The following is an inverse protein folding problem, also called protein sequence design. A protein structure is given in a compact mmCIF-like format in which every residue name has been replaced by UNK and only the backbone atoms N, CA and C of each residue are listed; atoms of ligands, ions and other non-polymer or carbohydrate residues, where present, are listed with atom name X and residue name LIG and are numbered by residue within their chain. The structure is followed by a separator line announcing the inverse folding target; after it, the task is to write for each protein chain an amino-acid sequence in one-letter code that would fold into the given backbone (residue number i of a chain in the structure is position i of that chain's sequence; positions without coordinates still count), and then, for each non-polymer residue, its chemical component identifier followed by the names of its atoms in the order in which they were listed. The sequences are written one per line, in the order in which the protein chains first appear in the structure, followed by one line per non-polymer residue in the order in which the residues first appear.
data_IF_985036768448
#
_entry.id   IF_985036768448
#
_cell.length_a   1.000
_cell.length_b   1.000
_cell.length_c   1.000
_cell.angle_alpha   90.00
_cell.angle_beta   90.00
_cell.angle_gamma   90.00
#
_symmetry.space_group_name_H-M   'P 1'
#
loop_
_entity.id
_entity.type
_entity.pdbx_description
1 polymer ?
#
# COMPACT_ATOMS: atom_id res chain seq x y z
N UNK A 1 46.27 5.90 -43.93
CA UNK A 1 45.05 5.84 -43.94
C UNK A 1 44.85 5.10 -42.72
N UNK A 2 44.86 5.67 -41.13
CA UNK A 2 44.31 5.31 -40.34
C UNK A 2 43.22 5.24 -39.58
N UNK A 3 42.07 4.05 -39.70
CA UNK A 3 40.87 3.81 -39.04
C UNK A 3 40.82 3.75 -37.47
N UNK A 4 40.81 5.08 -36.71
CA UNK A 4 40.46 4.67 -35.34
C UNK A 4 39.40 4.53 -35.22
N UNK A 5 38.59 3.28 -34.54
CA UNK A 5 37.33 2.66 -34.30
C UNK A 5 37.34 3.16 -32.72
N UNK A 6 36.35 4.67 -32.39
CA UNK A 6 35.98 4.73 -31.01
C UNK A 6 35.06 3.66 -30.36
N UNK A 7 35.14 2.68 -29.48
CA UNK A 7 34.56 1.82 -28.55
C UNK A 7 33.53 2.74 -27.79
N UNK A 8 32.13 2.97 -27.95
CA UNK A 8 31.78 3.99 -27.20
C UNK A 8 31.25 2.71 -25.53
N UNK A 9 31.92 2.41 -24.48
CA UNK A 9 31.25 2.13 -23.37
C UNK A 9 30.13 2.78 -23.22
N UNK A 10 28.86 2.21 -23.56
CA UNK A 10 27.36 2.11 -22.84
C UNK A 10 27.02 1.40 -21.46
N UNK A 11 28.18 2.63 -20.33
CA UNK A 11 28.01 1.96 -19.09
C UNK A 11 26.52 1.92 -18.56
N UNK A 12 26.06 0.65 -18.66
CA UNK A 12 24.43 0.27 -18.30
C UNK A 12 24.52 0.88 -16.92
N UNK A 13 24.36 1.52 -16.42
CA UNK A 13 24.10 2.19 -15.10
C UNK A 13 22.78 1.14 -14.43
N UNK A 14 23.12 -0.27 -13.70
CA UNK A 14 21.88 -0.85 -12.71
C UNK A 14 21.35 -0.12 -11.44
N UNK A 15 20.38 0.64 -12.00
CA UNK A 15 19.28 0.67 -10.90
C UNK A 15 19.19 -0.29 -9.97
N UNK A 16 19.52 -0.45 -9.30
CA UNK A 16 19.46 -1.22 -7.97
C UNK A 16 17.97 -0.95 -7.48
N UNK A 17 16.66 -1.53 -7.81
CA UNK A 17 15.69 -0.91 -7.02
C UNK A 17 15.55 -1.45 -5.60
N UNK A 18 15.04 -0.59 -5.18
CA UNK A 18 15.12 -0.17 -3.59
C UNK A 18 14.25 -1.41 -3.24
N UNK A 19 14.91 -2.10 -2.11
CA UNK A 19 13.92 -3.32 -1.99
C UNK A 19 12.74 -2.53 -0.51
N UNK A 20 11.80 -2.08 -0.42
CA UNK A 20 11.16 -2.11 1.22
C UNK A 20 10.49 -2.94 2.13
N UNK A 21 11.52 -2.71 2.85
CA UNK A 21 11.25 -4.71 4.05
C UNK A 21 10.71 -3.78 5.52
N UNK A 22 9.55 -4.59 5.97
CA UNK A 22 8.96 -4.40 6.84
C UNK A 22 9.76 -5.16 8.15
N UNK A 23 10.60 -4.76 9.31
CA UNK A 23 10.86 -5.28 10.16
C UNK A 23 10.43 -5.32 11.34
N UNK A 24 9.57 -6.78 12.16
CA UNK A 24 9.01 -6.66 13.25
C UNK A 24 10.32 -6.50 14.37
N UNK A 25 10.00 -5.28 15.38
CA UNK A 25 10.98 -5.32 16.80
C UNK A 25 9.87 -6.37 18.04
N UNK A 26 8.34 -5.90 18.09
CA UNK A 26 7.86 -6.77 18.88
C UNK A 26 6.40 -6.38 18.20
N UNK A 27 5.32 -6.79 18.79
CA UNK A 27 4.02 -6.64 18.18
C UNK A 27 3.32 -5.28 18.36
N UNK A 28 3.56 -4.35 18.74
CA UNK A 28 3.43 -2.70 18.63
C UNK A 28 4.47 -2.56 18.41
N UNK A 29 5.61 -2.22 17.80
CA UNK A 29 6.77 -1.94 16.98
C UNK A 29 7.46 -2.56 15.86
N UNK A 30 7.07 -1.92 14.76
CA UNK A 30 7.90 -1.95 13.44
C UNK A 30 8.48 -0.97 13.06
N UNK A 31 9.63 -2.02 11.88
CA UNK A 31 9.99 -0.53 11.37
C UNK A 31 10.28 -0.59 9.54
N UNK A 32 9.78 0.32 9.01
CA UNK A 32 9.90 0.08 7.14
C UNK A 32 10.88 0.78 7.04
N UNK A 33 12.05 -0.05 6.89
CA UNK A 33 13.35 0.29 6.53
C UNK A 33 14.14 1.18 7.77
N UNK A 34 13.65 2.55 7.54
CA UNK A 34 14.28 3.68 8.40
C UNK A 34 12.68 4.00 9.26
N UNK A 35 11.69 3.64 8.71
CA UNK A 35 10.82 4.60 9.00
C UNK A 35 10.04 3.96 10.71
N UNK A 36 9.98 4.54 11.69
CA UNK A 36 9.12 3.45 12.95
C UNK A 36 7.59 3.58 12.71
N UNK A 37 7.07 2.79 13.14
CA UNK A 37 5.38 2.09 12.89
C UNK A 37 5.22 1.70 14.66
N UNK A 38 5.00 2.56 15.54
CA UNK A 38 4.94 2.15 16.77
C UNK A 38 3.97 1.91 17.16
N UNK A 39 2.62 0.87 16.37
CA UNK A 39 1.46 -0.03 16.48
C UNK A 39 1.77 -0.95 15.82
N UNK A 40 0.67 -1.80 16.30
CA UNK A 40 0.44 -3.47 15.22
C UNK A 40 0.22 -3.03 14.04
N UNK A 41 0.96 -4.19 13.33
CA UNK A 41 0.68 -4.14 11.55
C UNK A 41 0.14 -5.57 11.44
N UNK A 42 -0.95 -5.64 10.99
CA UNK A 42 -1.78 -6.72 10.42
C UNK A 42 -1.46 -7.14 8.77
N UNK A 43 -0.72 -5.75 8.00
CA UNK A 43 -0.92 -7.14 6.95
C UNK A 43 0.22 -5.89 6.11
N UNK A 44 1.04 -6.66 4.95
CA UNK A 44 2.45 -5.98 4.53
C UNK A 44 2.38 -6.63 2.67
N UNK A 45 2.61 -5.39 1.74
CA UNK A 45 2.58 -6.07 0.90
C UNK A 45 3.39 -4.57 -0.49
N UNK A 46 3.76 -5.38 -1.35
CA UNK A 46 4.48 -4.13 -1.99
C UNK A 46 3.80 -4.46 -3.41
N UNK A 47 3.68 -3.27 -4.50
CA UNK A 47 3.46 -2.09 -5.51
C UNK A 47 3.43 -0.94 -6.00
N UNK A 48 3.48 -0.97 -7.45
CA UNK A 48 3.12 0.57 -7.85
C UNK A 48 1.76 0.96 -8.06
N UNK A 49 1.38 1.99 -6.32
CA UNK A 49 0.32 2.43 -6.26
C UNK A 49 -0.17 3.74 -7.37
N UNK A 50 0.87 4.36 -6.96
CA UNK A 50 1.31 5.74 -7.82
C UNK A 50 1.27 5.75 -9.40
N UNK A 51 1.87 4.89 -9.78
CA UNK A 51 1.77 4.42 -11.44
C UNK A 51 3.48 4.97 -11.91
N UNK A 52 4.54 5.65 -11.05
CA UNK A 52 5.67 5.93 -11.05
C UNK A 52 6.65 5.13 -11.85
N UNK A 53 6.14 3.47 -11.69
CA UNK A 53 7.91 2.59 -12.27
C UNK A 53 7.85 2.01 -10.63
N UNK A 54 8.18 2.66 -9.46
CA UNK A 54 8.76 2.04 -8.59
C UNK A 54 7.66 1.57 -7.65
N UNK A 55 8.25 0.51 -6.72
CA UNK A 55 7.37 -0.22 -5.92
C UNK A 55 7.36 0.59 -4.50
N UNK A 56 5.97 0.48 -4.01
CA UNK A 56 5.70 1.40 -2.96
C UNK A 56 5.15 0.13 -1.69
N UNK A 57 5.35 0.22 -0.41
CA UNK A 57 4.93 -0.44 0.39
C UNK A 57 3.48 0.06 1.26
N UNK A 58 2.78 -0.97 0.86
CA UNK A 58 1.17 -0.87 2.10
C UNK A 58 1.18 -1.44 2.68
N UNK A 59 1.41 -1.21 3.87
CA UNK A 59 1.49 -1.03 5.62
C UNK A 59 -0.14 -1.13 6.15
N UNK A 60 -0.86 -2.35 6.44
CA UNK A 60 -2.05 -2.67 7.43
C UNK A 60 -1.57 -2.31 9.09
N UNK A 61 -1.75 -1.22 9.52
CA UNK A 61 -1.46 -1.17 10.78
C UNK A 61 -3.13 -1.03 11.58
N UNK A 62 -2.59 -1.00 13.14
CA UNK A 62 -4.08 -0.98 13.69
C UNK A 62 -3.44 0.18 14.55
N UNK A 63 -4.81 1.32 14.50
CA UNK A 63 -4.38 2.49 15.15
C UNK A 63 -5.99 3.63 14.70
N UNK A 64 -5.99 4.46 16.12
CA UNK A 64 -6.86 5.58 15.52
C UNK A 64 -6.30 6.48 15.39
N UNK A 65 -6.97 7.56 14.53
CA UNK A 65 -6.06 8.54 13.84
C UNK A 65 -7.01 10.19 14.12
N UNK A 66 -6.29 11.10 13.93
CA UNK A 66 -6.55 12.41 13.96
C UNK A 66 -8.43 12.58 13.48
N UNK A 67 -8.52 11.92 12.89
CA UNK A 67 -9.85 12.44 12.15
C UNK A 67 -10.94 11.49 12.34
N UNK A 68 -10.24 10.34 13.16
CA UNK A 68 -11.36 8.75 13.29
C UNK A 68 -10.44 8.18 14.50
N UNK A 69 -11.14 8.49 15.78
CA UNK A 69 -10.24 8.47 16.90
C UNK A 69 -10.87 6.98 17.57
N UNK A 70 -11.37 6.23 16.45
CA UNK A 70 -11.57 4.41 17.42
C UNK A 70 -10.80 3.99 16.76
N UNK A 71 -10.16 3.40 17.39
CA UNK A 71 -8.81 2.54 16.72
C UNK A 71 -9.59 1.20 16.18
N UNK A 72 -8.71 0.82 14.74
CA UNK A 72 -9.04 0.60 13.65
C UNK A 72 -7.98 -0.03 12.81
N UNK A 73 -8.38 -1.00 11.85
CA UNK A 73 -7.31 -0.90 10.65
C UNK A 73 -7.19 0.30 10.23
N UNK A 74 -6.04 0.36 9.08
CA UNK A 74 -5.74 1.46 8.37
C UNK A 74 -4.85 0.83 7.68
N UNK A 75 -4.93 1.60 6.08
CA UNK A 75 -3.89 0.95 5.07
C UNK A 75 -2.79 2.35 4.79
N UNK A 76 -1.62 2.67 5.15
CA UNK A 76 -0.36 3.44 5.33
C UNK A 76 0.25 2.73 3.80
N UNK A 77 0.16 4.02 2.85
CA UNK A 77 1.12 3.85 2.05
C UNK A 77 2.86 4.54 2.06
N UNK A 78 3.51 4.10 1.84
CA UNK A 78 5.10 4.82 1.82
C UNK A 78 6.05 4.32 0.51
N UNK A 79 6.25 5.55 -0.26
CA UNK A 79 7.20 5.63 -1.41
C UNK A 79 8.90 5.14 -0.74
N UNK A 80 9.92 4.57 -1.37
CA UNK A 80 10.73 4.54 -1.09
C UNK A 80 11.70 6.12 -1.84
N UNK A 81 12.35 6.57 -1.22
CA UNK A 81 13.40 7.95 -1.16
C UNK A 81 14.57 6.88 -1.16
N UNK A 82 15.46 7.96 -1.56
CA UNK A 82 16.81 8.03 -2.02
C UNK A 82 17.38 7.15 -0.25
N UNK A 83 18.84 6.53 -0.60
CA UNK A 83 19.15 5.74 0.60
C UNK A 83 18.75 5.05 0.93
N UNK A 84 17.99 4.12 0.82
CA UNK A 84 16.73 3.02 1.43
C UNK A 84 15.78 3.39 2.44
N UNK A 85 15.48 4.80 2.49
CA UNK A 85 14.52 5.20 3.31
C UNK A 85 13.09 5.39 2.90
N UNK A 86 12.10 5.16 3.56
CA UNK A 86 10.73 4.80 3.80
C UNK A 86 10.65 6.88 3.84
N UNK A 87 9.17 6.75 2.88
CA UNK A 87 8.70 8.49 3.09
C UNK A 87 7.27 8.07 3.25
N UNK A 88 6.05 8.64 3.89
CA UNK A 88 4.52 8.53 3.78
C UNK A 88 4.41 9.11 2.52
N UNK A 89 3.96 8.25 1.49
CA UNK A 89 2.72 8.89 0.70
C UNK A 89 1.23 9.02 0.81
N UNK A 90 0.80 8.27 1.70
CA UNK A 90 -0.34 8.36 2.23
C UNK A 90 -0.74 7.59 3.55
N UNK A 91 -0.97 8.41 4.40
CA UNK A 91 -1.82 7.97 5.93
C UNK A 91 -2.81 7.65 6.72
N UNK A 92 -3.33 6.64 5.64
CA UNK A 92 -4.85 6.39 5.61
C UNK A 92 -5.52 7.15 6.73
N UNK A 93 -6.31 8.05 5.93
CA UNK A 93 -7.61 8.23 6.50
C UNK A 93 -8.85 7.35 6.29
N UNK A 94 -10.23 7.18 6.59
CA UNK A 94 -10.83 6.03 6.63
C UNK A 94 -11.23 5.84 5.12
N UNK A 95 -11.35 4.93 4.17
CA UNK A 95 -11.75 4.03 3.08
C UNK A 95 -13.38 4.42 3.31
N UNK A 96 -14.08 4.20 2.28
CA UNK A 96 -15.68 4.20 2.23
C UNK A 96 -16.25 3.84 3.38
N UNK A 97 -15.77 2.95 4.03
CA UNK A 97 -16.23 1.72 5.32
C UNK A 97 -15.18 1.30 6.59
N UNK A 98 -15.65 0.76 7.11
CA UNK A 98 -14.00 -0.40 8.37
C UNK A 98 -14.16 -0.64 7.42
N UNK A 99 -12.42 -0.66 7.35
CA UNK A 99 -11.37 -1.49 6.91
C UNK A 99 -11.33 -3.17 7.51
N UNK A 100 -10.89 -4.13 6.95
CA UNK A 100 -11.30 -5.27 7.82
C UNK A 100 -9.54 -6.07 7.16
N UNK A 101 -9.37 -5.59 5.53
CA UNK A 101 -8.37 -6.00 4.73
C UNK A 101 -8.29 -5.40 3.62
N UNK A 102 -7.15 -5.53 2.89
CA UNK A 102 -6.40 -4.94 1.44
C UNK A 102 -6.00 -5.83 0.95
N UNK A 103 -5.82 -5.35 -0.61
CA UNK A 103 -5.09 -6.29 -1.34
C UNK A 103 -4.49 -5.60 -2.67
N UNK A 104 -3.33 -5.29 -2.76
CA UNK A 104 -3.09 -4.98 -3.96
C UNK A 104 -3.08 -5.73 -5.14
N UNK A 105 -3.88 -5.02 -6.31
CA UNK A 105 -3.85 -5.68 -7.61
C UNK A 105 -3.89 -4.70 -8.98
N UNK A 106 -2.74 -4.84 -9.60
CA UNK A 106 -2.41 -3.98 -10.86
C UNK A 106 -2.77 -2.46 -10.84
N UNK A 107 -2.03 -2.01 -10.17
CA UNK A 107 -2.31 -0.18 -9.57
C UNK A 107 -3.47 -0.04 -8.55
N UNK A 108 -4.20 -0.85 -8.47
CA UNK A 108 -5.39 -0.49 -7.40
C UNK A 108 -5.19 -1.38 -5.96
N UNK A 109 -5.98 -0.52 -5.12
CA UNK A 109 -6.53 -1.58 -3.91
C UNK A 109 -7.39 -1.73 -3.75
N UNK A 110 -7.35 -3.33 -3.46
CA UNK A 110 -8.54 -4.20 -3.66
C UNK A 110 -9.18 -3.73 -1.89
N UNK A 111 -10.29 -3.38 -1.25
CA UNK A 111 -11.01 -3.58 0.30
C UNK A 111 -11.65 -4.18 0.22
N UNK A 112 -11.47 -4.89 2.06
CA UNK A 112 -12.66 -5.30 2.34
C UNK A 112 -13.08 -4.86 3.42
N UNK A 113 -14.59 -4.41 3.38
CA UNK A 113 -15.01 -3.31 4.57
C UNK A 113 -16.44 -3.88 4.65
N UNK A 114 -16.90 -3.70 6.26
CA UNK A 114 -17.71 -2.91 6.20
C UNK A 114 -18.75 -1.82 6.26
N UNK A 115 -20.15 -1.75 6.25
CA UNK A 115 -21.29 -0.44 6.63
C UNK A 115 -20.99 -0.15 7.90
N UNK A 116 -21.65 1.12 7.94
CA UNK A 116 -22.25 1.41 9.70
C UNK A 116 -23.56 0.18 10.19
N UNK A 117 -24.00 -0.44 8.95
CA UNK A 117 -25.58 -1.20 9.47
C UNK A 117 -24.72 -2.84 9.33
N UNK A 118 -23.40 -2.35 9.10
CA UNK A 118 -23.06 -4.11 9.57
C UNK A 118 -22.74 -4.98 8.12
N UNK A 119 -23.41 -4.43 6.72
CA UNK A 119 -22.88 -5.70 5.81
C UNK A 119 -21.40 -5.46 4.97
N UNK A 120 -21.58 -6.31 4.36
CA UNK A 120 -20.12 -6.09 3.94
C UNK A 120 -19.72 -5.84 2.56
N UNK A 121 -18.57 -5.01 1.96
CA UNK A 121 -18.39 -4.58 0.50
C UNK A 121 -16.67 -4.98 0.55
N UNK A 122 -16.90 -5.42 -0.96
CA UNK A 122 -15.73 -4.74 -1.49
C UNK A 122 -15.43 -4.22 -2.17
N UNK A 123 -14.27 -2.97 -2.42
CA UNK A 123 -14.09 -2.16 -3.32
C UNK A 123 -12.59 -1.83 -3.59
N UNK A 124 -12.69 -1.32 -4.97
CA UNK A 124 -11.06 -1.00 -5.65
C UNK A 124 -11.45 0.26 -5.35
N UNK A 125 -10.14 1.14 -4.92
CA UNK A 125 -9.24 1.83 -5.21
C UNK A 125 -8.04 1.94 -5.94
N UNK A 126 -8.30 3.39 -6.43
CA UNK A 126 -6.88 3.92 -6.90
C UNK A 126 -6.33 5.27 -6.65
N UNK A 127 -5.36 5.43 -7.14
CA UNK A 127 -4.34 6.96 -6.68
C UNK A 127 -4.90 7.70 -7.39
N UNK A 128 -4.99 9.08 -7.04
CA UNK A 128 -5.87 10.29 -6.87
C UNK A 128 -4.67 11.28 -7.18
N UNK A 129 -3.20 10.64 -7.32
CA UNK A 129 -2.55 12.30 -6.91
C UNK A 129 -2.35 12.64 -5.25
N UNK A 130 -3.47 12.95 -4.60
CA UNK A 130 -3.08 12.83 -3.20
C UNK A 130 -3.86 12.00 -2.25
N UNK A 131 -4.48 10.97 -2.30
CA UNK A 131 -4.85 9.89 -2.05
C UNK A 131 -5.98 9.26 -2.84
N UNK A 132 -5.98 7.85 -1.80
CA UNK A 132 -7.19 6.66 -2.67
C UNK A 132 -8.83 7.22 -2.72
N UNK A 133 -8.82 7.18 -4.34
CA UNK A 133 -9.88 7.43 -5.44
C UNK A 133 -10.58 6.54 -4.89
N UNK A 134 -12.48 6.38 -4.35
CA UNK A 134 -13.28 5.06 -4.86
C UNK A 134 -13.35 5.24 -6.67
N UNK A 135 -13.02 3.93 -6.65
CA UNK A 135 -13.33 3.51 -8.56
C UNK A 135 -14.76 2.42 -8.54
N UNK A 136 -14.96 1.32 -7.87
CA UNK A 136 -16.70 0.97 -8.17
C UNK A 136 -16.16 0.32 -6.75
N UNK A 137 -17.43 -0.63 -6.98
CA UNK A 137 -17.91 -1.96 -6.00
C UNK A 137 -17.55 -3.21 -6.75
N UNK A 138 -17.04 -3.87 -5.96
CA UNK A 138 -16.73 -4.98 -6.61
C UNK A 138 -18.07 -6.17 -6.24
N UNK A 139 -18.08 -6.12 -4.98
CA UNK A 139 -19.66 -6.42 -4.31
C UNK A 139 -19.93 -5.63 -2.96
N UNK A 140 -21.61 -5.25 -3.10
CA UNK A 140 -21.79 -4.68 -1.66
C UNK A 140 -23.69 -5.23 -1.22
N UNK A 141 -22.96 -4.70 0.14
CA UNK A 141 -24.91 -5.29 0.63
C UNK A 141 -24.76 -6.61 1.00
N UNK A 142 -23.62 -7.12 1.11
CA UNK A 142 -23.55 -8.82 1.30
C UNK A 142 -23.05 -9.49 2.52
N UNK A 143 -23.40 -10.85 2.50
CA UNK A 143 -22.67 -11.22 3.43
C UNK A 143 -21.26 -11.35 4.04
N UNK A 144 -20.43 -11.65 5.14
CA UNK A 144 -19.14 -12.12 5.09
C UNK A 144 -18.26 -12.90 4.09
N UNK A 145 -18.96 -14.07 3.65
CA UNK A 145 -18.23 -15.28 3.29
C UNK A 145 -18.60 -15.07 1.37
N UNK A 146 -19.57 -14.11 1.53
CA UNK A 146 -19.47 -13.89 0.10
C UNK A 146 -18.49 -12.69 -0.03
N UNK A 147 -18.83 -11.86 0.15
CA UNK A 147 -17.74 -10.85 0.19
C UNK A 147 -15.84 -10.95 0.69
N UNK A 148 -15.92 -12.27 1.31
CA UNK A 148 -14.49 -13.02 1.01
C UNK A 148 -14.17 -13.80 -0.31
N UNK A 149 -15.42 -14.53 -0.44
CA UNK A 149 -14.78 -14.91 -2.18
C UNK A 149 -14.65 -13.86 -2.72
N UNK A 150 -14.83 -13.08 -3.53
CA UNK A 150 -14.88 -11.69 -4.48
C UNK A 150 -13.96 -10.92 -3.93
N UNK A 151 -13.33 -10.78 -2.85
CA UNK A 151 -12.17 -10.09 -2.21
C UNK A 151 -10.82 -10.96 -2.70
N UNK A 152 -11.16 -12.11 -2.58
CA UNK A 152 -10.03 -12.89 -3.03
C UNK A 152 -9.71 -13.75 -4.18
N UNK A 153 -10.90 -13.24 -5.03
CA UNK A 153 -10.48 -13.05 -7.05
C UNK A 153 -9.81 -12.17 -7.29
#
# INVERSE_FOLDING_TARGET
MRVTIFLWWLAATMSTAQTMELRRVHDSLYYLNDWRLPYPVYQFQTGDVDGDGREDAMVGVVKSTRYDPVKGRRLFIFKASGQGKARPLWLGTRLGGRLHDFRYRNGRIRSLETTDDGRWVVADYRWAGFGMAFERFVVKGTDRKTAKEYFNQ
#
